data_IF_617564281666
#
_entry.id   IF_617564281666
#
_cell.length_a   1.000
_cell.length_b   1.000
_cell.length_c   1.000
_cell.angle_alpha   90.00
_cell.angle_beta   90.00
_cell.angle_gamma   90.00
#
_symmetry.space_group_name_H-M   'P 1'
#
loop_
_entity.id
_entity.type
_entity.pdbx_description
1 polymer ?
#
# COMPACT_ATOMS: atom_id res chain seq x y z
N UNK A 1 6.33 -12.89 8.01
CA UNK A 1 6.54 -11.50 7.29
C UNK A 1 5.27 -10.80 7.28
N UNK A 2 5.09 -9.18 8.25
CA UNK A 2 3.72 -8.86 8.06
C UNK A 2 3.06 -8.30 7.19
N UNK A 3 2.18 -9.01 6.68
CA UNK A 3 1.79 -7.86 5.30
C UNK A 3 0.63 -7.06 5.49
N UNK A 4 1.36 -6.12 5.12
CA UNK A 4 0.27 -4.55 5.65
C UNK A 4 -0.19 -3.89 4.14
N UNK A 5 -1.26 -3.21 4.45
CA UNK A 5 -1.84 -2.17 3.68
C UNK A 5 -1.95 -0.95 4.28
N UNK A 6 -1.88 0.24 3.42
CA UNK A 6 -2.02 1.41 3.88
C UNK A 6 -3.12 2.30 3.45
N UNK A 7 -4.51 2.75 4.31
CA UNK A 7 -4.93 3.69 3.71
C UNK A 7 -4.52 4.89 3.48
N UNK A 8 -4.26 5.40 2.57
CA UNK A 8 -4.19 6.94 1.60
C UNK A 8 -2.14 6.65 1.69
N UNK A 9 -1.40 5.01 1.27
CA UNK A 9 -0.56 5.53 1.26
C UNK A 9 0.15 6.24 0.16
N UNK A 10 -0.40 6.86 -0.35
CA UNK A 10 0.27 8.21 -0.79
C UNK A 10 0.51 9.63 -0.47
N UNK A 11 -0.34 9.80 0.29
CA UNK A 11 -0.90 10.96 1.34
C UNK A 11 0.71 11.30 2.69
N UNK A 12 0.30 12.79 2.99
CA UNK A 12 1.66 13.09 3.53
C UNK A 12 2.42 11.97 4.79
N UNK A 13 1.33 11.04 5.58
CA UNK A 13 1.62 10.37 6.61
C UNK A 13 1.96 9.04 5.73
N UNK A 14 0.92 8.75 4.91
CA UNK A 14 1.12 6.93 4.26
C UNK A 14 2.13 7.01 3.55
N UNK A 15 2.67 8.08 2.43
CA UNK A 15 4.02 8.08 2.18
C UNK A 15 5.52 7.75 2.89
N UNK A 16 5.18 8.39 4.16
CA UNK A 16 6.59 8.01 5.07
C UNK A 16 6.34 6.15 5.45
N UNK A 17 5.38 5.86 5.72
CA UNK A 17 4.58 4.80 5.88
C UNK A 17 4.94 3.88 6.13
N UNK A 18 4.83 4.04 4.07
CA UNK A 18 4.71 3.12 3.23
C UNK A 18 6.41 3.17 2.97
N UNK A 19 7.22 3.86 2.48
CA UNK A 19 8.78 3.93 2.27
C UNK A 19 9.47 2.84 3.82
N UNK A 20 8.83 3.22 5.14
CA UNK A 20 9.59 2.42 6.14
C UNK A 20 8.71 0.86 5.90
N UNK A 21 7.37 0.90 6.14
CA UNK A 21 6.74 -0.59 5.85
C UNK A 21 8.08 -1.59 4.72
N UNK A 22 7.77 -0.69 3.27
CA UNK A 22 8.70 -1.68 2.48
C UNK A 22 10.13 -1.72 3.07
N UNK A 23 10.86 -0.55 3.17
CA UNK A 23 12.08 -1.30 3.82
C UNK A 23 12.08 -1.88 5.22
N UNK A 24 11.21 -2.38 6.01
CA UNK A 24 11.54 -3.27 7.56
C UNK A 24 11.38 -4.66 6.56
N UNK A 25 12.62 -4.92 7.72
CA UNK A 25 12.73 -6.79 7.31
C UNK A 25 11.78 -7.67 7.72
N UNK A 26 10.98 -7.58 8.72
CA UNK A 26 9.49 -8.11 8.84
C UNK A 26 8.56 -8.02 8.62
N UNK A 27 8.51 -6.56 7.29
CA UNK A 27 6.88 -6.51 6.93
C UNK A 27 7.20 -6.49 5.27
N UNK A 28 6.40 -6.73 4.42
CA UNK A 28 5.68 -6.25 3.62
C UNK A 28 4.68 -5.15 3.38
N UNK A 29 4.82 -4.26 2.54
CA UNK A 29 3.45 -3.54 1.79
C UNK A 29 3.21 -4.27 0.70
N UNK A 30 1.74 -4.62 0.57
CA UNK A 30 0.85 -5.53 -0.51
C UNK A 30 0.04 -4.35 -0.88
N UNK A 31 -0.19 -2.99 -0.27
CA UNK A 31 -0.93 -2.68 -1.00
C UNK A 31 -1.33 -1.29 -0.02
N UNK A 32 -2.16 -0.52 -0.89
CA UNK A 32 -2.83 0.48 -0.16
C UNK A 32 -4.38 1.15 -0.77
N UNK A 33 -4.97 1.94 -0.17
CA UNK A 33 -5.75 2.27 -0.14
C UNK A 33 -6.40 3.97 -0.53
N UNK A 34 -6.91 4.43 -2.14
CA UNK A 34 -6.95 5.50 -1.65
C UNK A 34 -7.77 5.69 -3.60
N UNK A 35 -9.15 6.80 -3.06
CA UNK A 35 -10.20 7.17 -3.81
C UNK A 35 -9.59 7.27 -5.33
N UNK A 36 -8.69 8.82 -4.99
CA UNK A 36 -8.26 9.30 -6.12
C UNK A 36 -7.16 8.97 -6.52
N UNK A 37 -6.25 7.73 -6.37
CA UNK A 37 -5.43 6.86 -7.01
C UNK A 37 -5.88 5.65 -7.36
N UNK A 38 -6.90 5.03 -7.36
CA UNK A 38 -7.24 3.79 -7.87
C UNK A 38 -6.97 3.02 -8.78
N UNK A 39 -6.34 1.68 -8.87
CA UNK A 39 -5.84 1.33 -10.06
C UNK A 39 -4.15 1.80 -10.64
N UNK A 40 -4.44 2.50 -9.33
CA UNK A 40 -2.51 3.08 -9.81
C UNK A 40 -1.63 2.37 -9.40
N UNK A 41 -0.07 2.25 -9.34
CA UNK A 41 0.74 1.64 -8.51
C UNK A 41 1.39 2.83 -7.55
N UNK A 42 1.18 2.19 -6.24
CA UNK A 42 2.29 3.74 -5.41
C UNK A 42 3.32 3.54 -5.49
N UNK A 43 4.36 2.26 -6.02
CA UNK A 43 5.82 2.60 -5.85
C UNK A 43 6.05 3.40 -7.72
N UNK A 44 5.09 3.41 -8.57
CA UNK A 44 5.40 4.73 -9.22
C UNK A 44 5.23 5.87 -8.88
N UNK A 45 4.01 5.84 -7.46
CA UNK A 45 3.54 7.40 -7.12
C UNK A 45 5.09 7.94 -6.23
N UNK A 46 5.29 7.11 -5.86
CA UNK A 46 6.33 6.88 -4.84
C UNK A 46 7.78 6.98 -4.84
N UNK A 47 7.78 7.00 -6.50
CA UNK A 47 9.44 6.09 -6.87
C UNK A 47 10.09 5.03 -5.99
N UNK A 48 9.41 4.14 -5.95
CA UNK A 48 10.15 3.24 -5.23
C UNK A 48 10.74 2.11 -6.03
N UNK A 49 10.91 1.94 -6.96
CA UNK A 49 11.67 1.22 -8.49
C UNK A 49 10.43 0.23 -8.59
N UNK A 50 10.67 -0.59 -9.32
CA UNK A 50 9.94 -1.91 -10.45
C UNK A 50 8.78 -2.44 -9.53
N UNK A 51 8.49 -2.34 -8.05
CA UNK A 51 7.78 -3.10 -7.33
C UNK A 51 6.31 -2.94 -8.02
N UNK A 52 5.34 -3.77 -7.94
CA UNK A 52 3.56 -3.66 -7.64
C UNK A 52 3.44 -3.51 -6.11
N UNK A 53 2.70 -2.69 -6.16
CA UNK A 53 2.04 -1.91 -5.31
C UNK A 53 0.55 -1.58 -5.40
N UNK A 54 -0.39 -2.13 -5.69
CA UNK A 54 -1.80 -1.95 -6.49
C UNK A 54 -2.64 -0.72 -4.78
N UNK A 55 -3.01 0.45 -6.38
CA UNK A 55 -3.89 1.22 -5.22
C UNK A 55 -5.27 0.68 -5.06
N UNK A 56 -5.69 0.23 -4.38
CA UNK A 56 -7.83 -0.11 -4.45
C UNK A 56 -8.65 1.12 -3.97
N UNK A 57 -9.26 1.02 -4.61
CA UNK A 57 -10.46 2.43 -3.90
C UNK A 57 -11.23 1.76 -2.80
N UNK A 58 -11.48 0.61 -2.70
CA UNK A 58 -12.02 0.71 -1.20
C UNK A 58 -11.78 -0.59 -1.07
N UNK A 59 -12.53 -1.35 0.79
CA UNK A 59 -11.98 -2.41 1.24
C UNK A 59 -12.61 -3.73 0.11
N UNK A 60 -13.29 -3.92 -0.20
CA UNK A 60 -14.03 -4.85 -0.83
C UNK A 60 -13.24 -5.17 -1.95
N UNK A 61 -13.04 -4.50 -3.02
CA UNK A 61 -11.59 -4.53 -4.00
C UNK A 61 -10.32 -5.24 -3.37
N UNK A 62 -10.21 -4.96 -1.89
CA UNK A 62 -8.94 -4.67 -1.66
C UNK A 62 -8.69 -6.57 -1.00
N UNK A 63 -10.03 -7.02 -0.01
CA UNK A 63 -9.74 -8.02 0.35
C UNK A 63 -9.88 -8.99 -0.52
N UNK A 64 -10.14 -8.76 -1.86
CA UNK A 64 -10.90 -9.67 -3.10
C UNK A 64 -9.42 -9.75 -3.73
N UNK A 65 -8.58 -9.12 -3.40
CA UNK A 65 -7.43 -8.70 -4.86
C UNK A 65 -6.11 -9.64 -3.88
N UNK A 66 -5.65 -9.11 -2.72
CA UNK A 66 -4.46 -8.76 -2.13
C UNK A 66 -5.03 -9.54 -0.58
N UNK A 67 -4.37 -10.48 -0.39
CA UNK A 67 -4.08 -10.78 1.39
C UNK A 67 -3.14 -10.17 2.31
N UNK A 68 -3.45 -9.46 3.20
CA UNK A 68 -3.01 -8.80 4.31
C UNK A 68 -3.64 -9.31 5.42
N UNK A 69 -2.37 -9.05 6.61
CA UNK A 69 -2.72 -9.05 8.12
C UNK A 69 -3.12 -7.85 8.51
N UNK A 70 -2.56 -7.01 8.15
CA UNK A 70 -2.72 -5.57 9.02
C UNK A 70 -3.39 -4.37 8.14
N UNK A 71 -4.13 -3.86 8.03
CA UNK A 71 -4.44 -2.72 7.77
C UNK A 71 -4.59 -1.32 8.51
N UNK A 72 -3.27 -0.14 8.11
CA UNK A 72 -3.09 1.18 8.86
C UNK A 72 -3.92 1.74 8.09
N UNK A 73 -4.84 2.64 8.90
CA UNK A 73 -5.37 3.93 8.60
C UNK A 73 -4.88 5.16 9.58
#
# INVERSE_FOLDING_TARGET
MIKVCIAGGAGWAGSELSKEVLNHTNMQLVGALSRNNKGENLAEILNLGSRNIPIFEDMEATLSTVDFDVLVD
#
